data_IF_279749900262
#
_entry.id   IF_279749900262
#
_cell.length_a   1.000
_cell.length_b   1.000
_cell.length_c   1.000
_cell.angle_alpha   90.00
_cell.angle_beta   90.00
_cell.angle_gamma   90.00
#
_symmetry.space_group_name_H-M   'P 1'
#
loop_
_entity.id
_entity.type
_entity.pdbx_description
1 polymer ?
#
# COMPACT_ATOMS: atom_id res chain seq x y z
N UNK A 1 32.02 73.49 23.05
CA UNK A 1 32.09 72.90 22.15
C UNK A 1 31.94 71.04 22.80
N UNK A 2 31.22 70.20 22.31
CA UNK A 2 31.65 69.10 22.05
C UNK A 2 29.75 68.05 22.37
N UNK A 3 29.32 68.65 21.47
CA UNK A 3 27.55 67.50 21.91
C UNK A 3 28.25 66.42 21.08
N UNK A 4 27.43 65.59 22.58
CA UNK A 4 27.60 63.93 22.57
C UNK A 4 26.73 63.48 22.04
N UNK A 5 26.70 62.55 20.68
CA UNK A 5 25.34 62.12 20.28
C UNK A 5 25.13 60.85 20.44
N UNK A 6 24.18 60.31 20.99
CA UNK A 6 23.83 58.81 21.39
C UNK A 6 23.51 58.04 19.81
N UNK A 7 23.75 57.25 19.68
CA UNK A 7 23.75 56.16 18.67
C UNK A 7 22.68 55.62 19.26
N UNK A 8 21.55 55.43 18.58
CA UNK A 8 20.00 54.48 18.69
C UNK A 8 20.53 53.68 18.40
N UNK A 9 21.09 52.40 18.47
CA UNK A 9 21.19 50.76 17.91
C UNK A 9 19.82 50.48 17.53
N UNK A 10 19.08 50.53 16.27
CA UNK A 10 18.25 49.55 16.10
C UNK A 10 18.39 48.11 15.89
N UNK A 11 18.01 47.67 16.86
CA UNK A 11 17.89 45.92 16.56
C UNK A 11 16.83 45.68 15.76
N UNK A 12 17.17 45.03 14.86
CA UNK A 12 16.25 44.59 14.14
C UNK A 12 16.46 43.11 14.60
N UNK A 13 14.65 42.59 14.39
CA UNK A 13 14.78 40.93 14.86
C UNK A 13 14.78 40.33 13.72
N UNK A 14 15.73 39.15 13.25
CA UNK A 14 15.73 38.15 12.72
C UNK A 14 14.84 37.26 12.96
N UNK A 15 13.93 37.06 12.14
CA UNK A 15 12.74 36.08 11.93
C UNK A 15 13.46 34.91 11.15
N UNK A 16 13.88 34.25 12.30
CA UNK A 16 14.43 32.59 12.03
C UNK A 16 12.82 32.31 11.14
N UNK A 17 12.81 31.73 9.74
CA UNK A 17 12.63 31.56 9.33
C UNK A 17 12.70 29.65 9.50
N UNK A 18 11.82 29.40 10.13
CA UNK A 18 11.80 27.22 10.29
C UNK A 18 11.56 27.06 9.01
N UNK A 19 12.93 27.10 8.12
CA UNK A 19 12.34 26.15 6.91
C UNK A 19 12.11 24.34 7.52
N UNK A 20 10.90 24.45 6.82
CA UNK A 20 10.48 22.77 7.27
C UNK A 20 11.24 21.95 6.30
N UNK A 21 12.36 21.79 7.10
CA UNK A 21 13.28 20.23 5.98
C UNK A 21 12.58 19.60 5.99
N UNK A 22 12.34 19.38 4.67
CA UNK A 22 11.71 18.50 3.93
C UNK A 22 12.46 16.83 4.18
N UNK A 23 11.21 15.97 3.90
CA UNK A 23 12.06 14.29 4.50
C UNK A 23 12.34 13.94 3.51
N UNK A 24 14.00 13.49 2.98
CA UNK A 24 14.19 13.17 2.01
C UNK A 24 14.09 11.92 1.75
N UNK A 25 13.47 11.01 0.22
CA UNK A 25 13.45 9.96 0.49
C UNK A 25 14.60 9.28 -0.04
N UNK A 26 14.84 7.88 0.68
CA UNK A 26 16.13 6.96 0.61
C UNK A 26 15.63 5.78 -0.01
N UNK A 27 16.37 5.51 -0.70
CA UNK A 27 16.65 3.63 -1.68
C UNK A 27 16.99 3.09 -0.47
N UNK A 28 16.42 1.96 -0.20
CA UNK A 28 16.89 1.25 0.31
C UNK A 28 17.76 -0.32 -0.16
N UNK A 29 17.38 -0.73 -1.62
CA UNK A 29 17.80 -1.45 -1.93
C UNK A 29 19.22 -1.67 -2.35
N UNK A 30 19.99 -2.49 -2.53
CA UNK A 30 21.37 -2.19 -3.51
C UNK A 30 21.39 -3.02 -4.57
N UNK A 31 20.17 -3.99 -4.70
CA UNK A 31 20.03 -4.45 -6.00
C UNK A 31 18.52 -4.35 -6.38
N UNK A 32 18.35 -3.87 -7.83
CA UNK A 32 17.54 -3.55 -8.42
C UNK A 32 16.27 -4.56 -8.68
N UNK A 33 15.15 -4.75 -8.33
CA UNK A 33 14.03 -5.93 -8.39
C UNK A 33 13.65 -5.99 -9.87
N UNK A 34 13.05 -6.30 -10.61
CA UNK A 34 12.47 -6.83 -11.93
C UNK A 34 11.09 -5.85 -12.19
N UNK A 35 10.22 -6.07 -10.82
CA UNK A 35 9.15 -5.73 -10.44
C UNK A 35 8.32 -5.55 -9.75
N UNK A 36 9.02 -4.81 -8.30
CA UNK A 36 8.28 -4.88 -7.11
C UNK A 36 7.26 -4.12 -6.88
N UNK A 37 6.19 -5.32 -6.74
CA UNK A 37 4.86 -4.52 -6.26
C UNK A 37 4.00 -4.56 -5.28
N UNK A 38 4.65 -5.30 -3.70
CA UNK A 38 4.13 -4.75 -2.91
C UNK A 38 5.48 -5.14 -1.76
N UNK A 39 5.05 -4.25 -0.38
CA UNK A 39 6.42 -4.41 0.52
C UNK A 39 5.73 -4.95 1.78
N UNK A 40 5.63 -5.61 2.53
CA UNK A 40 5.51 -5.79 4.57
C UNK A 40 6.60 -6.42 4.87
N UNK A 41 6.61 -5.40 5.78
CA UNK A 41 7.34 -5.39 7.27
C UNK A 41 7.18 -6.57 8.44
N UNK A 42 8.23 -7.23 8.75
CA UNK A 42 8.09 -8.31 9.52
C UNK A 42 9.00 -8.68 10.41
N UNK A 43 9.45 -7.95 11.77
CA UNK A 43 10.41 -8.00 12.61
C UNK A 43 11.26 -6.72 11.74
N UNK A 44 12.72 -7.23 11.77
CA UNK A 44 13.95 -6.72 10.53
C UNK A 44 13.70 -6.56 9.55
N UNK A 45 12.95 -7.29 9.07
CA UNK A 45 13.11 -7.64 7.22
C UNK A 45 11.71 -6.85 6.92
N UNK A 46 12.14 -6.63 5.47
CA UNK A 46 11.03 -6.51 4.41
C UNK A 46 10.67 -8.21 3.21
N UNK A 47 9.47 -8.01 3.27
CA UNK A 47 9.44 -9.47 2.87
C UNK A 47 8.48 -8.66 1.18
N UNK A 48 8.87 -8.35 0.16
CA UNK A 48 8.97 -7.93 -1.11
C UNK A 48 8.41 -9.02 -2.37
N UNK A 49 7.03 -8.35 -2.86
CA UNK A 49 6.37 -9.21 -3.69
C UNK A 49 6.38 -8.60 -5.18
N UNK A 50 7.51 -9.17 -6.09
CA UNK A 50 7.70 -9.10 -7.93
C UNK A 50 7.33 -10.01 -8.56
N UNK A 51 6.24 -8.77 -9.27
CA UNK A 51 5.76 -9.79 -10.33
C UNK A 51 6.04 -10.30 -11.42
N UNK A 52 7.64 -10.14 -10.93
CA UNK A 52 8.26 -10.77 -12.36
C UNK A 52 8.06 -10.55 -13.66
N UNK A 53 6.97 -9.61 -13.76
CA UNK A 53 6.90 -8.65 -15.21
C UNK A 53 5.36 -7.94 -15.05
N UNK A 54 4.61 -9.57 -16.25
CA UNK A 54 2.76 -9.62 -16.55
C UNK A 54 2.57 -9.26 -15.50
N UNK A 55 1.74 -8.68 -14.69
CA UNK A 55 0.93 -8.21 -13.53
C UNK A 55 -0.50 -9.42 -13.92
N UNK A 56 -0.57 -10.84 -15.16
CA UNK A 56 -1.66 -11.28 -15.05
C UNK A 56 -1.21 -12.89 -15.56
N UNK A 57 -0.30 -12.81 -15.75
CA UNK A 57 0.44 -14.30 -16.50
C UNK A 57 0.29 -15.24 -15.74
N UNK A 58 0.90 -16.39 -15.97
CA UNK A 58 0.97 -17.68 -15.49
C UNK A 58 2.32 -18.29 -15.81
N UNK A 59 3.33 -17.41 -15.44
CA UNK A 59 4.36 -18.12 -15.99
C UNK A 59 5.82 -18.58 -15.32
N UNK A 60 5.23 -18.29 -13.70
CA UNK A 60 6.51 -18.25 -12.76
C UNK A 60 7.60 -17.97 -12.70
N UNK A 61 7.48 -16.62 -13.24
CA UNK A 61 9.01 -15.36 -12.60
C UNK A 61 8.90 -14.74 -11.77
N UNK A 62 7.87 -15.02 -11.52
CA UNK A 62 7.52 -14.00 -9.70
C UNK A 62 8.28 -14.66 -8.60
N UNK A 63 8.69 -13.44 -7.83
CA UNK A 63 9.63 -13.94 -6.87
C UNK A 63 9.19 -13.06 -5.40
N UNK A 64 8.83 -13.89 -4.33
CA UNK A 64 9.06 -13.29 -2.83
C UNK A 64 10.56 -12.90 -2.69
N UNK A 65 10.68 -11.81 -2.43
CA UNK A 65 12.34 -11.42 -1.81
C UNK A 65 12.01 -11.25 -0.43
N UNK A 66 13.13 -11.45 0.01
CA UNK A 66 13.21 -11.09 1.60
C UNK A 66 14.64 -10.02 1.47
N UNK A 67 14.53 -8.97 2.01
CA UNK A 67 15.42 -7.81 2.01
C UNK A 67 15.85 -7.30 3.86
N UNK A 68 16.85 -7.02 4.27
CA UNK A 68 17.28 -7.01 5.38
C UNK A 68 17.37 -5.03 5.72
N UNK A 69 17.99 -4.79 6.83
CA UNK A 69 17.69 -2.99 7.41
C UNK A 69 18.87 -2.80 6.45
N UNK A 70 19.68 -3.72 5.91
CA UNK A 70 20.74 -2.97 5.48
C UNK A 70 21.01 -3.13 3.83
N UNK A 71 20.04 -3.51 3.23
CA UNK A 71 19.44 -3.79 1.84
C UNK A 71 20.10 -4.72 0.75
N UNK A 72 20.57 -5.69 1.75
CA UNK A 72 20.94 -6.63 1.12
C UNK A 72 19.70 -7.91 1.00
N UNK A 73 19.62 -8.50 -0.42
CA UNK A 73 18.11 -8.82 -1.01
C UNK A 73 18.56 -10.41 -0.98
N UNK A 74 17.81 -11.58 -0.85
CA UNK A 74 18.01 -12.88 -1.01
C UNK A 74 16.40 -13.19 -1.30
N UNK A 75 16.18 -14.26 -1.78
CA UNK A 75 14.67 -15.19 -2.25
C UNK A 75 14.29 -15.79 -1.36
N UNK A 76 13.15 -15.50 -1.05
CA UNK A 76 12.47 -16.16 0.00
C UNK A 76 11.18 -17.20 -0.39
N UNK A 77 10.63 -16.87 -1.28
CA UNK A 77 9.69 -17.86 -2.47
C UNK A 77 9.91 -17.84 -3.70
N UNK A 78 10.09 -18.54 -4.81
CA UNK A 78 10.41 -18.56 -5.97
C UNK A 78 9.02 -19.75 -6.59
N UNK A 79 8.69 -19.55 -8.24
CA UNK A 79 8.15 -20.39 -8.92
C UNK A 79 6.63 -19.78 -8.28
N UNK A 80 6.34 -18.32 -8.34
CA UNK A 80 5.23 -17.50 -8.04
C UNK A 80 4.71 -17.40 -9.52
N UNK A 81 3.53 -16.73 -9.83
CA UNK A 81 3.34 -16.33 -11.01
C UNK A 81 3.40 -14.85 -11.05
N UNK A 82 2.58 -13.93 -10.14
CA UNK A 82 2.41 -12.23 -10.77
C UNK A 82 2.27 -12.36 -8.98
N UNK A 83 2.81 -12.35 -8.17
CA UNK A 83 2.73 -12.25 -6.55
C UNK A 83 2.90 -10.50 -6.38
N UNK A 84 1.61 -10.18 -5.56
CA UNK A 84 1.04 -8.48 -5.14
C UNK A 84 0.93 -8.36 -3.76
N UNK A 85 -0.43 -8.12 -3.28
CA UNK A 85 -0.25 -7.45 -1.92
C UNK A 85 -0.57 -8.60 -0.85
N UNK A 86 0.32 -8.76 0.37
CA UNK A 86 0.38 -9.37 1.38
C UNK A 86 0.01 -9.27 2.12
N UNK A 87 0.03 -9.98 3.41
CA UNK A 87 -0.20 -9.96 4.84
C UNK A 87 0.42 -11.25 5.68
N UNK A 88 0.97 -10.91 7.00
CA UNK A 88 1.70 -12.17 7.75
C UNK A 88 -0.02 -12.44 8.69
N UNK A 89 -0.84 -13.75 9.05
CA UNK A 89 -1.02 -14.48 10.15
C UNK A 89 -0.56 -15.48 10.52
N UNK A 90 -0.44 -15.59 12.10
CA UNK A 90 -0.09 -17.09 12.65
C UNK A 90 1.18 -17.38 11.91
N UNK A 91 1.93 -16.68 11.72
CA UNK A 91 3.28 -17.05 10.87
C UNK A 91 3.84 -17.80 9.99
N UNK A 92 2.08 -17.59 9.21
CA UNK A 92 2.25 -17.05 7.73
C UNK A 92 2.02 -16.08 6.57
N UNK A 93 3.11 -16.16 5.89
CA UNK A 93 2.93 -14.72 4.73
C UNK A 93 2.01 -14.98 3.78
N UNK A 94 0.62 -14.77 3.81
CA UNK A 94 -0.23 -14.77 2.64
C UNK A 94 0.50 -13.84 1.68
N UNK A 95 -0.24 -14.36 -0.18
CA UNK A 95 0.03 -13.42 -1.03
C UNK A 95 -0.82 -13.74 -1.61
N UNK A 96 -1.29 -12.76 -2.65
CA UNK A 96 -2.18 -12.55 -3.59
C UNK A 96 -1.20 -13.39 -5.16
N UNK A 97 -1.61 -13.89 -5.56
CA UNK A 97 -1.15 -14.61 -7.08
C UNK A 97 -1.85 -15.02 -8.09
N UNK A 98 -2.02 -14.31 -9.07
CA UNK A 98 -2.85 -14.03 -10.31
C UNK A 98 -3.87 -14.52 -9.95
N UNK A 99 -5.13 -15.34 -10.12
CA UNK A 99 -5.68 -16.34 -9.44
C UNK A 99 -5.79 -17.31 -8.54
N UNK A 100 -4.65 -16.86 -7.51
CA UNK A 100 -4.30 -17.80 -6.44
C UNK A 100 -4.22 -17.44 -5.10
N UNK A 101 -4.18 -18.05 -3.71
CA UNK A 101 -3.44 -17.13 -2.50
C UNK A 101 -2.56 -18.44 -2.34
N UNK A 102 -1.39 -17.69 -2.17
CA UNK A 102 -0.68 -18.91 -1.31
C UNK A 102 -0.07 -18.61 -0.15
N UNK A 103 0.23 -18.82 0.77
CA UNK A 103 0.65 -19.57 1.69
C UNK A 103 1.87 -19.67 1.89
N UNK A 104 3.44 -19.12 2.71
CA UNK A 104 4.61 -19.40 2.69
C UNK A 104 4.94 -19.26 4.90
N UNK A 105 5.24 -20.63 5.41
CA UNK A 105 5.97 -20.56 6.23
C UNK A 105 7.07 -19.61 7.08
N UNK A 106 6.96 -18.28 7.38
CA UNK A 106 7.40 -16.83 7.29
C UNK A 106 9.07 -17.37 7.51
N UNK A 107 9.09 -18.42 8.34
CA UNK A 107 10.73 -18.92 9.10
C UNK A 107 11.71 -19.51 7.68
N UNK A 108 10.61 -20.18 6.85
CA UNK A 108 12.20 -21.15 5.77
C UNK A 108 11.48 -20.47 4.68
N UNK A 109 10.19 -20.04 4.24
CA UNK A 109 9.93 -19.98 2.73
C UNK A 109 9.56 -20.91 2.51
N UNK A 110 8.68 -22.20 2.96
CA UNK A 110 8.07 -22.92 2.56
C UNK A 110 6.49 -23.21 1.92
N UNK A 111 5.90 -23.19 1.31
CA UNK A 111 4.48 -22.84 0.51
C UNK A 111 4.06 -24.02 1.84
N UNK A 112 2.74 -23.78 2.40
CA UNK A 112 2.14 -24.37 3.33
C UNK A 112 0.80 -24.26 3.14
N UNK A 113 0.38 -23.28 2.51
CA UNK A 113 -1.24 -22.91 1.52
C UNK A 113 -1.69 -22.41 0.25
N UNK A 114 -1.92 -23.00 0.20
CA UNK A 114 -3.03 -22.61 -1.57
C UNK A 114 -4.41 -22.69 -1.82
N UNK A 115 -5.12 -21.23 -1.82
CA UNK A 115 -6.14 -21.30 -2.45
C UNK A 115 -6.64 -21.27 -3.46
N UNK A 116 -7.11 -21.87 -4.49
CA UNK A 116 -7.94 -21.91 -5.84
C UNK A 116 -9.03 -21.22 -6.19
N UNK A 117 -9.08 -19.74 -6.90
CA UNK A 117 -10.02 -18.99 -7.09
C UNK A 117 -10.11 -19.00 -8.66
N UNK A 118 -9.67 -19.00 -9.80
CA UNK A 118 -9.93 -19.42 -11.17
C UNK A 118 -11.22 -19.16 -11.27
N UNK A 119 -11.75 -19.80 -10.61
CA UNK A 119 -13.37 -20.42 -10.96
C UNK A 119 -14.20 -18.74 -10.79
N UNK A 120 -13.61 -18.11 -9.97
CA UNK A 120 -14.61 -16.62 -9.71
C UNK A 120 -13.71 -15.70 -11.51
N UNK A 121 -13.46 -16.38 -11.90
CA UNK A 121 -13.11 -15.38 -13.18
C UNK A 121 -11.76 -14.24 -13.40
N UNK A 122 -11.97 -14.28 -12.05
CA UNK A 122 -10.52 -13.11 -11.80
C UNK A 122 -8.93 -13.75 -12.25
N UNK A 123 -8.20 -12.71 -12.91
CA UNK A 123 -6.28 -13.20 -13.46
C UNK A 123 -5.57 -11.82 -12.01
N UNK A 124 -6.21 -10.97 -11.39
CA UNK A 124 -5.87 -9.80 -11.27
C UNK A 124 -6.15 -9.97 -9.17
N UNK A 125 -6.13 -10.58 -8.61
CA UNK A 125 -6.39 -10.99 -7.21
C UNK A 125 -4.95 -9.78 -6.98
N UNK A 126 -5.04 -8.81 -6.06
CA UNK A 126 -4.42 -7.76 -5.58
C UNK A 126 -4.11 -7.35 -4.23
N UNK A 127 -4.51 -6.75 -3.61
CA UNK A 127 -4.27 -6.20 -2.06
C UNK A 127 -4.91 -7.28 -1.14
N UNK A 128 -4.48 -7.87 0.32
CA UNK A 128 -5.17 -8.05 1.42
C UNK A 128 -4.83 -7.57 2.53
N UNK A 129 -6.26 -7.75 3.17
CA UNK A 129 -6.60 -7.09 4.62
C UNK A 129 -7.15 -7.88 5.53
N UNK A 130 -6.21 -8.33 6.55
CA UNK A 130 -7.01 -9.35 7.73
C UNK A 130 -8.17 -8.84 8.18
N UNK A 131 -9.55 -9.36 8.52
CA UNK A 131 -9.80 -8.69 9.39
C UNK A 131 -10.26 -9.48 10.80
N UNK A 132 -9.59 -10.60 11.05
CA UNK A 132 -9.05 -11.49 11.97
C UNK A 132 -8.09 -12.33 11.57
N UNK A 133 -7.80 -13.60 12.72
CA UNK A 133 -6.74 -14.45 13.07
C UNK A 133 -7.48 -15.21 12.12
N UNK A 134 -8.27 -15.27 11.19
CA UNK A 134 -8.55 -16.41 10.45
C UNK A 134 -9.15 -15.71 9.37
N UNK A 135 -9.33 -14.78 9.27
CA UNK A 135 -10.15 -14.01 8.06
C UNK A 135 -9.37 -13.46 6.87
N UNK A 136 -9.59 -13.31 5.73
CA UNK A 136 -8.50 -11.89 4.94
C UNK A 136 -9.41 -11.45 4.42
N UNK A 137 -9.53 -10.00 3.56
CA UNK A 137 -10.52 -9.83 2.60
C UNK A 137 -9.29 -9.28 1.48
N UNK A 138 -9.79 -9.48 1.02
CA UNK A 138 -9.05 -9.29 -1.01
C UNK A 138 -9.85 -9.22 -1.87
N UNK A 139 -8.68 -8.17 -2.88
CA UNK A 139 -9.33 -7.83 -3.72
C UNK A 139 -8.95 -8.41 -5.15
N UNK A 140 -9.91 -8.23 -6.33
CA UNK A 140 -9.66 -8.56 -7.39
C UNK A 140 -9.86 -7.24 -8.51
N UNK A 141 -8.81 -6.64 -9.25
CA UNK A 141 -8.87 -5.35 -9.66
C UNK A 141 -9.42 -5.53 -10.97
N UNK A 142 -8.87 -6.96 -11.75
CA UNK A 142 -9.87 -7.20 -13.04
C UNK A 142 -11.68 -6.92 -13.36
N UNK A 143 -11.68 -7.76 -11.93
CA UNK A 143 -13.73 -7.75 -11.89
C UNK A 143 -14.50 -6.72 -10.87
N UNK A 144 -13.75 -6.30 -10.25
CA UNK A 144 -14.02 -4.81 -9.38
C UNK A 144 -14.61 -5.02 -8.30
N UNK A 145 -13.99 -6.67 -8.04
CA UNK A 145 -14.65 -7.67 -6.60
C UNK A 145 -13.84 -7.14 -5.40
N UNK A 146 -14.28 -7.52 -4.07
CA UNK A 146 -13.78 -7.91 -3.18
C UNK A 146 -14.56 -9.03 -2.60
N UNK A 147 -13.42 -10.23 -1.91
CA UNK A 147 -13.81 -11.74 -1.55
C UNK A 147 -13.22 -11.82 0.21
N UNK A 148 -14.03 -12.42 0.73
CA UNK A 148 -13.73 -12.85 2.15
C UNK A 148 -13.29 -14.17 2.13
N UNK A 149 -12.15 -14.23 2.59
CA UNK A 149 -11.09 -15.41 2.63
C UNK A 149 -11.00 -15.87 3.95
N UNK A 150 -11.81 -17.40 4.44
CA UNK A 150 -11.78 -17.94 5.45
C UNK A 150 -10.87 -18.77 5.64
N UNK A 151 -9.62 -18.49 6.24
CA UNK A 151 -8.36 -19.90 6.37
C UNK A 151 -9.22 -20.95 7.62
N UNK A 152 -8.12 -21.57 6.99
CA UNK A 152 -8.20 -22.71 7.86
C UNK A 152 -8.11 -24.47 7.38
N UNK A 153 -8.50 -25.38 8.16
CA UNK A 153 -8.39 -26.83 7.61
C UNK A 153 -9.32 -27.28 6.44
N UNK A 154 -10.10 -26.15 6.01
CA UNK A 154 -10.60 -26.32 4.99
C UNK A 154 -11.13 -24.49 4.06
N UNK A 155 -9.88 -23.84 3.56
CA UNK A 155 -10.32 -23.06 3.40
C UNK A 155 -11.49 -22.57 2.40
N UNK A 156 -12.01 -21.22 2.24
CA UNK A 156 -13.17 -21.43 1.49
C UNK A 156 -13.29 -19.96 1.03
N UNK A 157 -14.10 -19.51 0.31
CA UNK A 157 -14.13 -18.02 -0.23
C UNK A 157 -15.70 -17.88 -0.16
N UNK A 158 -15.94 -16.41 0.17
CA UNK A 158 -17.08 -15.75 -0.52
C UNK A 158 -17.46 -14.50 -1.55
N UNK A 159 -17.52 -14.09 -2.03
CA UNK A 159 -18.24 -12.21 -2.33
C UNK A 159 -18.20 -11.38 -0.97
N UNK A 160 -17.95 -10.13 -0.96
CA UNK A 160 -18.28 -9.15 0.04
C UNK A 160 -19.15 -8.75 -0.59
N UNK A 161 -20.60 -8.95 -0.57
CA UNK A 161 -21.04 -8.50 -1.52
C UNK A 161 -21.82 -7.15 -1.25
N UNK A 162 -21.46 -5.71 -2.22
CA UNK A 162 -22.47 -4.48 -1.88
C UNK A 162 -22.72 -3.75 -3.26
N UNK A 163 -23.37 -2.57 -3.08
CA UNK A 163 -23.59 -1.93 -3.51
C UNK A 163 -22.17 -0.30 -4.58
N UNK A 164 -22.50 -0.21 -5.34
CA UNK A 164 -21.70 0.82 -5.88
C UNK A 164 -19.87 -0.02 -5.85
N UNK A 165 -20.28 -0.48 -7.07
CA UNK A 165 -18.51 -1.38 -7.40
C UNK A 165 -17.40 -0.48 -7.05
N UNK A 166 -16.13 -0.78 -6.34
CA UNK A 166 -15.10 -0.01 -6.54
C UNK A 166 -14.37 -0.31 -7.75
N UNK A 167 -14.04 0.68 -8.63
CA UNK A 167 -13.68 0.61 -10.08
C UNK A 167 -12.37 -0.11 -10.14
N UNK A 168 -11.95 -1.43 -10.72
CA UNK A 168 -10.56 -1.38 -10.21
C UNK A 168 -9.93 -1.34 -8.64
N UNK A 169 -11.35 -2.62 -8.00
CA UNK A 169 -10.99 -2.86 -6.83
C UNK A 169 -9.60 -2.68 -6.41
N UNK A 170 -8.72 -2.49 -5.89
CA UNK A 170 -7.15 -2.55 -5.48
C UNK A 170 -6.87 -2.83 -4.08
N UNK A 171 -6.25 -1.70 -3.42
CA UNK A 171 -5.88 -1.47 -2.03
C UNK A 171 -6.88 -1.47 -1.12
N UNK A 172 -6.68 -2.39 0.17
CA UNK A 172 -8.06 -2.85 0.88
C UNK A 172 -7.24 -2.44 2.26
N UNK A 173 -8.13 -1.73 3.54
CA UNK A 173 -7.45 -2.06 4.66
C UNK A 173 -8.43 -2.05 5.38
N UNK A 174 -9.07 -2.65 6.90
CA UNK A 174 -10.18 -2.87 7.46
C UNK A 174 -9.46 -2.10 8.89
N UNK A 175 -10.92 -1.47 9.43
CA UNK A 175 -10.77 -0.96 10.83
C UNK A 175 -12.00 -1.46 11.73
N UNK A 176 -11.19 -2.81 12.18
CA UNK A 176 -11.96 -3.55 13.16
C UNK A 176 -12.78 -1.72 14.69
N UNK A 177 -12.51 -0.99 14.60
CA UNK A 177 -13.00 -0.54 15.82
C UNK A 177 -14.27 -0.01 14.91
N UNK A 178 -14.27 0.37 13.89
CA UNK A 178 -15.72 1.31 13.01
C UNK A 178 -15.93 0.19 12.47
N UNK A 179 -15.77 -1.10 12.50
CA UNK A 179 -16.29 -2.20 11.16
C UNK A 179 -16.21 -1.88 9.65
N UNK A 180 -15.38 -0.98 9.71
CA UNK A 180 -15.11 -0.44 7.88
C UNK A 180 -14.04 -1.18 7.34
N UNK A 181 -14.23 -1.59 6.03
CA UNK A 181 -13.51 -1.81 4.91
C UNK A 181 -13.17 -0.25 3.92
N UNK A 182 -12.00 0.13 4.37
CA UNK A 182 -11.65 1.06 3.01
C UNK A 182 -10.67 0.09 2.19
N UNK A 183 -11.03 0.94 0.95
CA UNK A 183 -10.64 0.60 -0.32
C UNK A 183 -10.53 1.69 -1.23
N UNK A 184 -9.78 1.34 -2.00
CA UNK A 184 -9.44 2.18 -3.46
C UNK A 184 -9.95 1.62 -4.34
N UNK A 185 -9.92 2.26 -5.46
CA UNK A 185 -9.90 1.70 -7.23
C UNK A 185 -8.24 1.81 -7.87
N UNK A 186 -7.40 1.43 -8.54
CA UNK A 186 -6.87 1.95 -10.19
C UNK A 186 -7.75 2.28 -10.89
N UNK A 187 -9.60 1.60 -10.92
CA UNK A 187 -10.13 2.50 -12.26
C UNK A 187 -10.11 1.46 -13.57
N UNK A 188 -10.80 1.71 -14.46
CA UNK A 188 -10.87 1.16 -15.79
C UNK A 188 -9.58 0.71 -16.36
N UNK A 189 -9.25 -0.31 -17.00
CA UNK A 189 -8.43 -0.01 -17.80
C UNK A 189 -7.88 0.90 -18.56
N UNK A 190 -6.41 1.57 -18.24
CA UNK A 190 -5.97 2.72 -18.83
C UNK A 190 -6.45 4.04 -18.47
N UNK A 191 -7.23 4.53 -17.55
CA UNK A 191 -8.14 5.10 -17.12
C UNK A 191 -7.80 5.63 -15.70
N UNK A 192 -7.14 6.82 -15.08
CA UNK A 192 -7.35 6.76 -13.34
C UNK A 192 -8.21 7.69 -12.86
N UNK A 193 -9.63 6.76 -13.40
CA UNK A 193 -11.27 6.93 -13.08
C UNK A 193 -11.27 6.21 -11.96
N UNK A 194 -10.24 5.63 -11.02
CA UNK A 194 -10.39 5.06 -9.54
C UNK A 194 -11.07 5.85 -8.43
N UNK A 195 -11.33 4.89 -7.27
CA UNK A 195 -11.54 6.20 -6.05
C UNK A 195 -11.50 5.25 -4.78
N UNK A 196 -11.65 6.47 -4.08
CA UNK A 196 -11.22 6.35 -2.41
C UNK A 196 -12.08 6.47 -1.73
N UNK A 197 -12.81 5.70 -0.88
CA UNK A 197 -14.08 5.08 -0.24
C UNK A 197 -13.86 4.18 1.35
N UNK A 198 -14.69 3.74 1.62
CA UNK A 198 -15.00 2.52 2.48
C UNK A 198 -16.56 1.79 2.57
N UNK A 199 -16.42 0.72 2.98
CA UNK A 199 -17.58 0.02 2.95
C UNK A 199 -17.97 -0.36 4.55
N UNK A 200 -19.26 0.32 4.98
CA UNK A 200 -19.88 -0.36 6.44
C UNK A 200 -20.15 -1.72 6.55
N UNK A 201 -19.67 -2.62 7.37
CA UNK A 201 -19.89 -3.82 7.41
C UNK A 201 -21.33 -4.49 8.16
N UNK A 202 -21.56 -2.94 8.81
CA UNK A 202 -22.87 -3.62 9.74
C UNK A 202 -24.26 -3.36 9.15
N UNK A 203 -24.75 -2.95 7.73
CA UNK A 203 -25.64 -3.24 7.45
C UNK A 203 -25.59 -4.58 6.80
N UNK A 204 -27.06 -4.67 6.26
CA UNK A 204 -26.71 -6.00 5.78
C UNK A 204 -26.65 -5.59 3.93
N UNK A 205 -27.56 -4.00 3.56
CA UNK A 205 -27.53 -3.29 2.71
C UNK A 205 -26.25 -2.83 2.21
N UNK A 206 -24.81 -3.49 1.87
CA UNK A 206 -23.57 -2.89 2.30
C UNK A 206 -23.04 -1.92 1.06
N UNK A 207 -22.61 -0.87 0.88
CA UNK A 207 -22.44 0.17 0.01
C UNK A 207 -20.90 0.97 0.16
N UNK A 208 -20.02 0.86 -0.97
CA UNK A 208 -19.09 1.62 -1.03
C UNK A 208 -19.74 3.27 -1.01
N UNK A 209 -18.83 3.94 -0.07
CA UNK A 209 -18.89 5.36 -0.08
C UNK A 209 -18.16 6.24 -0.41
N UNK A 210 -17.66 6.90 -1.59
CA UNK A 210 -16.62 7.47 -1.88
C UNK A 210 -16.59 8.44 -1.15
N UNK A 211 -15.01 8.82 -0.24
CA UNK A 211 -14.66 9.57 0.49
C UNK A 211 -14.33 11.36 -0.22
N UNK A 212 -13.87 11.44 -1.52
CA UNK A 212 -13.42 12.56 -2.29
C UNK A 212 -14.33 12.37 -3.62
N UNK A 213 -13.84 13.34 -4.47
CA UNK A 213 -13.97 13.63 -5.61
C UNK A 213 -12.73 13.54 -6.59
N UNK A 214 -11.65 13.19 -5.61
CA UNK A 214 -10.32 12.99 -6.57
C UNK A 214 -10.55 11.60 -7.44
N UNK A 215 -9.94 11.18 -8.48
CA UNK A 215 -9.43 10.13 -8.96
C UNK A 215 -8.72 10.04 -9.31
N UNK A 216 -7.86 9.06 -9.59
CA UNK A 216 -6.32 8.36 -9.82
C UNK A 216 -6.18 7.13 -9.71
N UNK A 217 -5.09 6.60 -10.08
CA UNK A 217 -4.51 4.72 -10.28
C UNK A 217 -4.13 4.71 -8.55
N UNK A 218 -5.72 4.31 -7.73
CA UNK A 218 -5.00 4.08 -7.15
C UNK A 218 -4.46 2.64 -6.56
N UNK A 219 -3.45 2.74 -5.79
CA UNK A 219 -2.91 1.02 -5.39
C UNK A 219 -2.99 0.73 -3.67
N UNK A 220 -1.85 1.08 -3.15
CA UNK A 220 -1.71 0.94 -2.11
C UNK A 220 -2.86 2.00 -0.98
N UNK A 221 -3.52 1.63 -0.34
CA UNK A 221 -3.82 2.22 0.98
C UNK A 221 -3.93 1.55 2.49
N UNK A 222 -3.49 2.31 3.62
CA UNK A 222 -3.06 1.95 4.61
C UNK A 222 -4.39 3.32 5.57
N UNK A 223 -4.75 2.96 7.15
CA UNK A 223 -4.83 4.05 7.89
C UNK A 223 -3.55 4.37 8.67
N UNK A 224 -3.41 5.47 9.15
CA UNK A 224 -2.31 6.08 10.03
C UNK A 224 -3.04 5.63 11.25
N UNK A 225 -1.70 5.70 12.01
CA UNK A 225 -1.46 4.99 13.17
C UNK A 225 -3.00 5.02 14.49
N UNK A 226 -3.08 7.04 14.42
CA UNK A 226 -4.44 7.36 14.62
C UNK A 226 -5.95 7.07 14.74
N UNK A 227 -5.78 6.35 13.25
CA UNK A 227 -7.11 6.12 12.49
C UNK A 227 -7.57 7.49 12.32
N UNK A 228 -7.14 8.52 11.82
CA UNK A 228 -7.76 9.76 11.53
C UNK A 228 -7.00 10.24 9.97
N UNK A 229 -6.81 9.95 9.40
CA UNK A 229 -6.23 9.89 7.71
C UNK A 229 -5.56 8.20 7.41
N UNK A 230 -6.29 7.96 6.37
CA UNK A 230 -5.78 6.93 5.12
C UNK A 230 -4.79 7.93 4.14
N UNK A 231 -3.56 6.86 3.87
CA UNK A 231 -2.68 7.17 3.40
C UNK A 231 -2.93 6.43 2.10
N UNK A 232 -2.96 7.17 0.93
CA UNK A 232 -2.84 5.57 -0.31
C UNK A 232 -2.22 6.57 -1.41
N UNK A 233 -1.38 5.18 -2.26
CA UNK A 233 -0.39 5.74 -3.43
C UNK A 233 -1.45 6.15 -4.40
N UNK A 234 -0.88 6.84 -5.35
CA UNK A 234 -1.45 6.77 -6.54
C UNK A 234 -0.49 6.89 -7.89
N UNK A 235 -0.17 6.34 -8.59
CA UNK A 235 0.46 6.25 -9.74
C UNK A 235 0.35 7.68 -10.44
N UNK A 236 -0.86 8.25 -10.49
CA UNK A 236 -0.87 9.58 -11.37
C UNK A 236 -1.30 9.19 -13.18
N UNK A 237 -0.04 8.37 -13.65
CA UNK A 237 0.36 8.11 -14.78
C UNK A 237 1.46 6.93 -14.63
N UNK A 238 1.33 6.06 -15.63
CA UNK A 238 2.35 5.05 -15.88
C UNK A 238 3.91 5.41 -16.28
N UNK A 239 4.35 6.60 -15.53
CA UNK A 239 5.91 7.69 -15.71
C UNK A 239 6.08 7.75 -13.92
N UNK A 240 7.17 8.66 -14.14
CA UNK A 240 7.62 9.03 -12.61
C UNK A 240 6.80 10.46 -12.28
N UNK A 241 5.48 9.88 -12.00
CA UNK A 241 4.58 11.12 -11.84
C UNK A 241 3.57 11.11 -10.50
N UNK A 242 4.40 9.51 -9.62
CA UNK A 242 3.33 9.07 -8.35
C UNK A 242 3.76 9.54 -6.91
N UNK A 243 2.59 9.64 -6.58
CA UNK A 243 2.63 10.26 -5.15
C UNK A 243 1.88 9.55 -3.89
N UNK A 244 2.61 9.87 -2.66
CA UNK A 244 1.54 8.95 -1.82
C UNK A 244 0.82 10.50 -1.26
N UNK A 245 -0.55 10.19 -1.10
CA UNK A 245 -1.52 11.31 -0.56
C UNK A 245 -1.90 10.66 0.64
N UNK A 246 -2.42 11.70 1.49
CA UNK A 246 -3.03 11.74 3.04
C UNK A 246 -4.60 12.24 2.56
N UNK A 247 -5.40 11.36 3.09
CA UNK A 247 -6.89 12.17 3.51
C UNK A 247 -7.57 12.35 4.88
N UNK A 248 -7.59 13.26 5.10
CA UNK A 248 -7.86 13.20 6.57
C UNK A 248 -9.35 12.89 6.51
N UNK A 249 -9.81 11.93 7.88
CA UNK A 249 -11.17 11.31 7.32
C UNK A 249 -12.64 12.03 7.77
N UNK A 250 -11.78 13.73 8.49
CA UNK A 250 -12.75 14.30 9.33
C UNK A 250 -12.93 15.51 8.15
N UNK A 251 -11.74 16.29 8.03
CA UNK A 251 -11.82 17.49 7.04
C UNK A 251 -12.26 17.18 5.70
N UNK A 252 -11.82 16.00 5.32
CA UNK A 252 -11.71 15.35 3.80
C UNK A 252 -10.43 16.34 3.16
N UNK A 253 -9.41 16.82 3.61
CA UNK A 253 -8.76 17.61 2.97
C UNK A 253 -7.35 16.19 2.32
N UNK A 254 -7.05 16.92 1.40
CA UNK A 254 -5.74 15.90 0.71
C UNK A 254 -4.72 16.52 0.56
N UNK A 255 -3.37 16.04 1.13
CA UNK A 255 -2.11 16.61 0.66
C UNK A 255 -1.50 15.47 0.77
N UNK A 256 0.09 16.14 -0.56
CA UNK A 256 0.72 15.09 -1.20
C UNK A 256 2.17 14.82 0.18
N UNK A 257 2.12 13.86 0.72
CA UNK A 257 3.45 13.69 1.35
C UNK A 257 4.99 13.80 0.88
N UNK A 258 4.73 12.93 -0.52
CA UNK A 258 6.27 12.57 -0.86
C UNK A 258 6.68 14.29 -1.88
N UNK A 259 7.91 14.74 -2.01
CA UNK A 259 8.38 15.84 -2.80
C UNK A 259 8.72 15.46 -3.94
N UNK A 260 9.80 14.20 -4.48
CA UNK A 260 9.97 13.69 -5.08
C UNK A 260 9.18 12.40 -5.73
N UNK A 261 8.96 12.64 -7.22
CA UNK A 261 7.71 11.78 -7.85
C UNK A 261 8.55 10.22 -8.06
N UNK A 262 7.55 9.43 -7.56
CA UNK A 262 7.90 8.18 -7.48
C UNK A 262 7.56 7.07 -9.11
N UNK A 263 8.11 6.36 -9.60
CA UNK A 263 8.11 5.89 -10.52
C UNK A 263 7.45 4.24 -10.03
N UNK A 264 6.07 4.51 -10.65
CA UNK A 264 5.12 3.42 -10.03
C UNK A 264 5.26 3.02 -8.73
N UNK A 265 4.04 4.24 -7.54
CA UNK A 265 4.26 3.73 -6.25
C UNK A 265 3.29 2.92 -6.43
N UNK A 266 3.61 1.42 -5.78
CA UNK A 266 2.74 0.16 -6.06
C UNK A 266 2.15 0.05 -4.44
N UNK A 267 1.89 -0.93 -4.01
CA UNK A 267 1.60 -1.21 -2.42
C UNK A 267 2.13 -0.79 -1.48
N UNK A 268 2.40 -0.10 -0.32
CA UNK A 268 2.91 0.03 0.37
C UNK A 268 2.70 -0.18 2.08
N UNK A 269 3.93 0.00 3.08
CA UNK A 269 3.57 -0.29 4.47
C UNK A 269 4.17 0.81 5.12
N UNK A 270 3.56 0.84 6.52
CA UNK A 270 4.33 1.68 7.33
C UNK A 270 5.04 1.08 8.40
N UNK A 271 6.52 1.64 8.60
CA UNK A 271 7.69 0.76 9.44
C UNK A 271 6.76 1.95 10.83
N UNK A 272 7.83 0.98 11.96
CA UNK A 272 7.75 1.10 13.51
C UNK A 272 7.48 2.96 13.61
N UNK A 273 8.10 3.88 12.66
CA UNK A 273 8.30 5.23 13.30
C UNK A 273 7.02 5.74 12.32
N UNK A 274 6.30 5.21 11.59
CA UNK A 274 5.71 5.53 10.83
C UNK A 274 5.88 6.26 9.42
N UNK A 275 7.19 5.85 8.78
CA UNK A 275 7.63 5.90 7.57
C UNK A 275 7.13 5.23 5.83
N UNK A 276 6.84 6.08 5.12
CA UNK A 276 6.51 4.64 3.99
C UNK A 276 7.36 4.20 3.61
N UNK A 277 7.15 2.66 3.19
CA UNK A 277 8.05 1.93 2.73
C UNK A 277 7.33 1.43 1.38
N UNK A 278 7.82 1.95 0.25
CA UNK A 278 6.97 1.54 -0.98
C UNK A 278 7.78 1.26 -2.03
N UNK A 279 7.52 0.63 -2.88
CA UNK A 279 8.41 0.40 -4.16
C UNK A 279 7.86 1.75 -4.91
N UNK A 280 9.78 2.00 -6.00
CA UNK A 280 9.20 2.71 -6.77
C UNK A 280 9.33 1.19 -8.27
N UNK A 281 8.28 0.48 -8.49
CA UNK A 281 7.89 -0.50 -9.31
C UNK A 281 8.93 -0.60 -10.82
N UNK A 282 8.33 0.35 -11.44
CA UNK A 282 9.03 0.84 -12.52
C UNK A 282 10.70 1.25 -12.18
N UNK A 283 11.21 1.29 -11.67
CA UNK A 283 13.28 1.42 -11.00
C UNK A 283 13.44 0.06 -10.36
N UNK A 284 12.30 -0.93 -10.19
CA UNK A 284 12.73 -1.86 -9.30
C UNK A 284 13.40 -1.59 -7.70
N UNK A 285 12.85 -0.02 -7.33
CA UNK A 285 13.63 -0.05 -5.97
C UNK A 285 12.62 -0.09 -5.05
N UNK A 286 13.19 0.03 -3.47
CA UNK A 286 12.05 0.25 -2.70
C UNK A 286 12.39 1.42 -2.02
N UNK A 287 11.69 2.29 -1.34
CA UNK A 287 12.18 3.51 -1.15
C UNK A 287 11.49 3.96 0.38
N UNK A 288 12.40 4.33 1.25
CA UNK A 288 11.80 4.97 2.89
C UNK A 288 11.24 6.60 2.58
N UNK A 289 10.43 6.95 2.65
CA UNK A 289 9.68 8.57 2.38
C UNK A 289 9.81 8.40 4.24
N UNK A 290 10.64 9.19 4.63
CA UNK A 290 10.38 9.61 6.23
C UNK A 290 9.02 10.53 6.40
N UNK A 291 8.14 10.65 7.21
CA UNK A 291 6.76 11.22 7.75
C UNK A 291 7.42 12.37 8.65
N UNK A 292 7.58 13.32 8.90
CA UNK A 292 7.65 14.21 10.15
C UNK A 292 6.95 14.18 10.82
N UNK A 293 7.00 13.76 12.31
CA UNK A 293 6.64 13.17 13.45
C UNK A 293 4.77 13.49 13.81
N UNK A 294 3.82 13.66 12.72
CA UNK A 294 2.84 13.96 13.04
C UNK A 294 1.12 13.10 12.99
N UNK A 295 2.36 11.71 13.00
CA UNK A 295 1.39 10.14 12.63
C UNK A 295 1.62 8.77 13.16
#
# INVERSE_FOLDING_TARGET
MKTIHRAVALLFPLLTAATAGFAQQFKLNRTPMKAPESVYISGKNYYISDTGGDPSKKDGDGFIYKMDGQGNISVFASGLDAPKGSWVLNNIFYVTDVDQIKGFDLNNGKQVFTLDMATTGTVLLNDMAAKDDSTLFVSASDISKIFIIHLGKSPRYEELVFSNPVKGANGVIYDNKQNRLYACGFGAAGKPNGEIGYIDLTPADKKFVPLTNRTGYYDGIVLNRQKTALLISDWVAFEKKGVILQLDLKSKEITTLNHELIAGPADFTLDNNGNIITPAMMEGNVLLIPLSKKY
#
